data_IF_825726469960
#
_entry.id   IF_825726469960
#
_cell.length_a   1.000
_cell.length_b   1.000
_cell.length_c   1.000
_cell.angle_alpha   90.00
_cell.angle_beta   90.00
_cell.angle_gamma   90.00
#
_symmetry.space_group_name_H-M   'P 1'
#
loop_
_entity.id
_entity.type
_entity.pdbx_description
1 polymer ?
#
# COMPACT_ATOMS: atom_id res chain seq x y z
N UNK A 1 18.97 -0.37 21.03
CA UNK A 1 18.70 0.36 20.19
C UNK A 1 17.83 0.12 18.93
N UNK A 2 17.11 -1.03 18.21
CA UNK A 2 16.83 -1.32 17.22
C UNK A 2 14.80 -1.38 17.32
N UNK A 3 14.41 -1.02 18.03
CA UNK A 3 12.92 -0.57 18.02
C UNK A 3 12.62 1.07 18.44
N UNK A 4 11.35 0.90 17.20
CA UNK A 4 10.74 2.24 16.92
C UNK A 4 11.07 2.50 15.92
N UNK A 5 9.32 3.68 15.23
CA UNK A 5 8.49 3.96 13.94
C UNK A 5 9.42 3.53 13.31
N UNK A 6 11.10 4.24 13.35
CA UNK A 6 11.92 4.22 11.96
C UNK A 6 11.97 3.07 11.00
N UNK A 7 12.70 1.91 12.50
CA UNK A 7 12.66 0.16 12.00
C UNK A 7 11.71 -0.41 11.81
N UNK A 8 10.05 -0.18 12.35
CA UNK A 8 9.33 -0.79 12.08
C UNK A 8 8.90 -0.16 10.31
N UNK A 9 9.24 1.34 10.01
CA UNK A 9 8.40 1.67 8.77
C UNK A 9 9.71 1.55 8.03
N UNK A 10 11.21 1.09 7.63
CA UNK A 10 12.11 0.36 7.26
C UNK A 10 11.73 -1.11 6.93
N UNK A 11 11.31 -2.04 7.61
CA UNK A 11 11.41 -3.45 7.24
C UNK A 11 9.87 -3.71 6.65
N UNK A 12 8.64 -2.63 7.15
CA UNK A 12 7.66 -2.60 5.92
C UNK A 12 7.89 -1.64 4.80
N UNK A 13 8.67 -0.91 4.72
CA UNK A 13 9.37 -0.54 3.03
C UNK A 13 10.05 -1.84 2.06
N UNK A 14 11.13 -2.24 2.94
CA UNK A 14 11.39 -3.21 2.43
C UNK A 14 10.33 -4.64 1.74
N UNK A 15 9.63 -5.11 2.56
CA UNK A 15 8.42 -5.76 2.46
C UNK A 15 7.75 -5.26 1.08
N UNK A 16 7.16 -4.43 1.17
CA UNK A 16 6.20 -3.48 -0.09
C UNK A 16 6.83 -3.46 -0.96
N UNK A 17 7.99 -2.75 -1.41
CA UNK A 17 8.49 -2.53 -2.89
C UNK A 17 8.31 -3.97 -3.21
N UNK A 18 8.76 -5.14 -3.00
CA UNK A 18 8.52 -6.06 -4.06
C UNK A 18 6.98 -6.14 -4.17
N UNK A 19 5.98 -5.89 -3.96
CA UNK A 19 4.91 -6.07 -4.32
C UNK A 19 4.50 -4.79 -5.24
N UNK A 20 4.76 -3.31 -5.05
CA UNK A 20 4.62 -2.32 -5.87
C UNK A 20 5.18 -2.94 -7.40
N UNK A 21 6.39 -3.13 -7.33
CA UNK A 21 6.86 -3.70 -8.14
C UNK A 21 6.47 -4.94 -9.35
N UNK A 22 6.32 -5.91 -8.19
CA UNK A 22 5.53 -6.86 -9.17
C UNK A 22 4.35 -6.24 -10.36
N UNK A 23 3.38 -5.97 -9.40
CA UNK A 23 2.34 -5.32 -9.72
C UNK A 23 1.80 -4.19 -10.81
N UNK A 24 3.52 -3.23 -10.83
CA UNK A 24 3.87 -2.00 -11.59
C UNK A 24 4.39 -2.53 -12.74
N UNK A 25 4.93 -3.46 -12.83
CA UNK A 25 5.07 -4.37 -14.06
C UNK A 25 4.09 -5.05 -14.21
N UNK A 26 3.04 -5.65 -14.27
CA UNK A 26 2.01 -6.70 -14.73
C UNK A 26 1.20 -5.16 -15.32
N UNK A 27 1.08 -3.78 -15.20
CA UNK A 27 0.18 -2.77 -15.83
C UNK A 27 1.56 -2.09 -17.20
N UNK A 28 2.88 -1.91 -16.88
CA UNK A 28 3.57 -1.76 -17.94
C UNK A 28 3.78 -2.84 -19.15
N UNK A 29 3.32 -3.93 -18.73
CA UNK A 29 3.24 -4.78 -19.66
C UNK A 29 2.17 -5.09 -20.46
N UNK A 30 0.75 -4.84 -19.79
CA UNK A 30 -0.71 -4.62 -20.54
C UNK A 30 -0.58 -3.49 -21.34
N UNK A 31 0.04 -2.49 -21.39
CA UNK A 31 0.45 -1.57 -22.48
C UNK A 31 0.71 -2.10 -24.06
N UNK A 32 -0.66 -1.32 -24.69
CA UNK A 32 -0.77 -2.27 -26.52
C UNK A 32 0.59 -2.11 -26.77
N UNK A 33 0.83 -3.61 -27.85
CA UNK A 33 2.07 -3.64 -28.26
C UNK A 33 2.03 -2.19 -29.28
N UNK A 34 1.05 -2.37 -30.33
CA UNK A 34 0.85 -1.01 -31.48
C UNK A 34 1.64 0.03 -30.58
N UNK A 35 1.36 0.53 -29.74
CA UNK A 35 1.61 2.60 -29.00
C UNK A 35 3.13 2.21 -29.07
N UNK A 36 4.24 0.59 -28.60
CA UNK A 36 5.55 0.79 -28.32
C UNK A 36 5.78 0.80 -29.89
N UNK A 37 5.09 -0.10 -30.40
CA UNK A 37 5.98 0.02 -32.39
C UNK A 37 5.41 1.41 -33.24
N UNK A 38 4.81 2.12 -32.90
CA UNK A 38 4.47 2.82 -33.40
C UNK A 38 4.83 4.18 -32.74
N UNK A 39 5.96 4.20 -31.52
CA UNK A 39 6.46 5.53 -31.14
C UNK A 39 8.29 4.68 -31.55
N UNK A 40 8.85 3.52 -32.06
CA UNK A 40 9.81 3.22 -32.44
C UNK A 40 9.77 3.06 -33.92
N UNK A 41 8.36 2.85 -34.62
CA UNK A 41 8.65 3.59 -36.05
C UNK A 41 8.64 4.72 -36.56
N UNK A 42 7.99 5.89 -35.35
CA UNK A 42 8.30 7.29 -35.73
C UNK A 42 9.98 7.75 -35.32
N UNK A 43 10.55 6.75 -35.23
CA UNK A 43 12.18 7.40 -34.74
C UNK A 43 12.55 7.28 -33.56
N UNK A 44 11.91 6.88 -32.42
CA UNK A 44 12.13 7.13 -30.75
C UNK A 44 12.79 5.86 -30.71
N UNK A 45 14.11 6.20 -29.85
CA UNK A 45 14.57 4.92 -28.99
C UNK A 45 13.81 4.29 -28.31
N UNK A 46 14.58 3.23 -27.73
CA UNK A 46 13.65 2.16 -26.57
C UNK A 46 13.27 3.05 -25.33
N UNK A 47 14.31 3.88 -25.18
CA UNK A 47 14.13 4.62 -23.78
C UNK A 47 13.18 5.66 -23.89
N UNK A 48 12.77 6.50 -24.89
CA UNK A 48 12.36 7.30 -25.37
C UNK A 48 10.91 6.64 -25.14
N UNK A 49 10.45 5.83 -26.07
CA UNK A 49 9.26 4.97 -26.16
C UNK A 49 8.53 4.94 -24.62
N UNK A 50 9.34 3.90 -23.85
CA UNK A 50 9.42 3.42 -22.34
C UNK A 50 8.99 4.83 -21.23
N UNK A 51 9.69 5.99 -21.32
CA UNK A 51 9.60 6.97 -20.73
C UNK A 51 8.56 8.22 -21.64
N UNK A 52 8.25 8.18 -22.92
CA UNK A 52 7.92 8.99 -23.39
C UNK A 52 5.96 8.56 -23.39
N UNK A 53 6.03 7.19 -23.71
CA UNK A 53 4.50 6.70 -24.27
C UNK A 53 3.96 6.14 -22.92
N UNK A 54 4.89 4.55 -22.72
CA UNK A 54 4.12 3.49 -21.79
C UNK A 54 4.10 3.88 -20.46
N UNK A 55 5.14 4.85 -19.99
CA UNK A 55 5.06 4.99 -18.26
C UNK A 55 4.15 5.72 -18.41
N UNK A 56 3.87 6.96 -19.46
CA UNK A 56 2.41 7.92 -19.14
C UNK A 56 1.50 6.95 -19.57
N UNK A 57 0.97 6.38 -20.12
CA UNK A 57 -0.46 5.48 -20.28
C UNK A 57 -0.36 4.65 -19.23
N UNK A 58 0.60 3.97 -18.52
CA UNK A 58 0.54 2.90 -17.26
C UNK A 58 0.46 3.86 -16.06
N UNK A 59 0.24 5.05 -15.95
CA UNK A 59 0.93 6.14 -15.12
C UNK A 59 -0.07 5.86 -13.58
N UNK A 60 -1.79 5.91 -14.57
CA UNK A 60 -2.48 5.49 -12.95
C UNK A 60 -2.57 3.76 -12.77
N UNK A 61 -2.15 3.11 -13.69
CA UNK A 61 -2.03 1.53 -12.94
C UNK A 61 -1.32 1.50 -12.24
N UNK A 62 0.18 2.56 -12.16
CA UNK A 62 1.27 2.31 -11.49
C UNK A 62 0.36 3.41 -9.58
N UNK A 63 -0.20 4.08 -10.09
CA UNK A 63 -0.72 4.69 -8.76
C UNK A 63 -1.44 3.91 -8.23
N UNK A 64 -2.21 3.01 -9.16
CA UNK A 64 -3.21 2.07 -8.19
C UNK A 64 -1.94 1.03 -7.39
N UNK A 65 -1.04 0.48 -8.59
CA UNK A 65 0.18 -0.94 -8.05
C UNK A 65 0.52 0.21 -6.00
N UNK A 66 1.18 1.23 -5.70
CA UNK A 66 1.19 1.82 -4.85
C UNK A 66 -0.11 1.92 -3.87
N UNK A 67 -1.00 2.70 -4.14
CA UNK A 67 -2.49 2.24 -3.39
C UNK A 67 -2.47 1.15 -2.81
N UNK A 68 -2.82 0.07 -3.73
CA UNK A 68 -3.20 -1.22 -3.11
C UNK A 68 -1.74 -2.03 -2.46
N UNK A 69 -0.56 -1.28 -2.31
CA UNK A 69 0.51 -1.89 -1.81
C UNK A 69 0.49 -1.49 -0.30
N UNK A 70 0.35 0.15 -0.50
CA UNK A 70 -0.16 0.31 1.34
C UNK A 70 -1.35 0.04 2.06
N UNK A 71 -2.31 -0.56 1.43
CA UNK A 71 -3.67 -1.43 1.88
C UNK A 71 -2.75 -2.62 2.09
N UNK A 72 -1.82 -3.28 1.98
CA UNK A 72 -1.32 -4.22 1.75
C UNK A 72 -0.39 -3.80 3.01
N UNK A 73 0.22 -3.18 3.46
CA UNK A 73 1.29 -2.83 4.42
C UNK A 73 0.00 -2.61 5.51
N UNK A 74 -0.85 -1.82 5.53
CA UNK A 74 -1.60 -1.62 6.99
C UNK A 74 -2.41 -3.07 7.61
N UNK A 75 -2.10 -3.71 6.91
CA UNK A 75 -2.16 -5.34 7.24
C UNK A 75 -1.26 -6.01 7.57
N UNK A 76 0.22 -6.04 7.14
CA UNK A 76 0.95 -6.27 7.77
C UNK A 76 1.66 -6.05 9.37
N UNK A 77 0.17 -6.06 10.16
CA UNK A 77 0.37 -5.98 11.83
C UNK A 77 1.63 -6.81 12.20
N UNK A 78 1.61 -7.99 11.91
CA UNK A 78 2.73 -9.24 12.60
C UNK A 78 4.39 -8.37 12.49
N UNK A 79 4.45 -8.09 11.12
CA UNK A 79 5.79 -7.68 11.27
C UNK A 79 6.34 -5.97 12.03
N UNK A 80 5.07 -5.14 12.21
CA UNK A 80 5.61 -4.03 13.20
C UNK A 80 5.48 -4.52 14.34
N UNK A 81 4.53 -5.29 14.70
CA UNK A 81 4.15 -5.95 16.64
C UNK A 81 5.81 -6.30 16.90
N UNK A 82 6.63 -7.01 15.82
CA UNK A 82 7.44 -7.30 16.10
C UNK A 82 9.07 -6.71 16.39
N UNK A 83 8.49 -5.22 15.85
CA UNK A 83 9.80 -4.30 15.65
C UNK A 83 9.58 -2.84 16.63
N UNK A 84 8.43 -2.64 16.60
CA UNK A 84 8.00 -1.10 16.88
C UNK A 84 8.12 -0.68 18.52
N UNK A 85 8.03 -1.88 19.28
CA UNK A 85 8.86 -1.85 20.55
C UNK A 85 7.85 -2.05 22.06
N UNK A 86 6.52 -2.47 21.20
CA UNK A 86 5.08 -2.29 22.09
C UNK A 86 4.92 -1.40 23.19
N UNK A 87 5.43 -0.17 23.59
CA UNK A 87 4.41 0.91 24.38
C UNK A 87 3.62 1.66 24.24
N UNK A 88 2.75 1.30 24.84
CA UNK A 88 1.30 2.12 24.34
C UNK A 88 1.72 3.91 24.80
N UNK A 89 2.53 4.20 24.36
CA UNK A 89 3.05 6.04 24.38
C UNK A 89 2.72 6.60 23.59
N UNK A 90 2.50 7.44 23.36
CA UNK A 90 2.42 8.45 22.06
C UNK A 90 3.80 9.10 22.26
N UNK A 91 4.93 8.50 21.36
CA UNK A 91 5.72 9.50 21.72
C UNK A 91 6.18 10.41 20.23
N UNK A 92 6.72 11.61 20.06
CA UNK A 92 6.41 12.39 19.01
C UNK A 92 7.84 11.95 17.89
N UNK A 93 8.76 11.37 18.41
CA UNK A 93 10.21 10.95 17.96
C UNK A 93 10.53 9.30 16.76
N UNK A 94 10.35 9.93 16.18
CA UNK A 94 11.12 8.57 15.21
C UNK A 94 11.74 7.19 15.77
N UNK A 95 12.35 7.52 17.05
CA UNK A 95 13.52 6.76 17.47
C UNK A 95 12.73 6.01 18.60
N UNK A 96 11.59 6.48 18.86
CA UNK A 96 10.93 6.00 20.05
C UNK A 96 10.00 4.91 19.92
N UNK A 97 9.85 4.37 20.87
CA UNK A 97 9.04 3.12 20.72
C UNK A 97 7.65 3.20 21.13
N UNK A 98 6.75 2.50 20.20
CA UNK A 98 5.43 2.93 19.87
C UNK A 98 4.58 1.97 20.17
N UNK A 99 2.87 2.14 19.77
CA UNK A 99 2.12 0.84 19.47
C UNK A 99 1.30 1.28 17.98
N UNK A 100 0.71 0.05 17.48
CA UNK A 100 -0.01 0.22 16.23
C UNK A 100 -1.12 -0.25 17.27
N UNK A 101 -2.36 0.12 16.30
CA UNK A 101 -3.99 0.11 16.54
C UNK A 101 -4.21 -1.94 16.62
N UNK A 102 -3.01 -2.29 15.61
CA UNK A 102 -3.35 -3.75 15.60
C UNK A 102 -2.61 -5.02 16.54
N UNK A 103 -1.45 -4.44 16.72
CA UNK A 103 -0.92 -4.73 18.08
C UNK A 103 -1.42 -4.42 19.04
N UNK A 104 -1.84 -3.19 19.69
CA UNK A 104 -2.65 -3.02 20.91
C UNK A 104 -3.99 -4.32 21.04
N UNK A 105 -4.36 -4.56 19.73
CA UNK A 105 -5.44 -5.61 19.51
C UNK A 105 -4.41 -6.79 19.58
N UNK A 106 -3.81 -7.33 19.56
CA UNK A 106 -3.12 -8.48 19.29
C UNK A 106 -2.39 -8.61 20.32
N UNK A 107 -2.14 -8.13 21.28
CA UNK A 107 -1.24 -8.31 22.49
C UNK A 107 -2.07 -8.52 23.90
N UNK A 108 -3.18 -7.39 23.47
CA UNK A 108 -4.02 -7.13 24.66
C UNK A 108 -5.35 -7.61 25.24
N UNK A 109 -5.97 -8.31 23.74
CA UNK A 109 -7.05 -8.78 23.70
C UNK A 109 -7.14 -10.04 24.60
N UNK A 110 -6.38 -11.00 24.53
CA UNK A 110 -6.12 -12.04 25.56
C UNK A 110 -5.70 -11.87 27.23
N UNK A 111 -5.18 -10.65 27.32
CA UNK A 111 -5.26 -10.27 28.64
C UNK A 111 -6.24 -9.27 29.41
N UNK A 112 -7.22 -8.94 28.16
CA UNK A 112 -8.31 -7.76 28.97
C UNK A 112 -9.42 -8.40 29.61
N UNK A 113 -9.01 -8.35 31.17
CA UNK A 113 -9.57 -8.09 32.16
C UNK A 113 -10.84 -7.49 32.54
N UNK A 114 -12.14 -7.52 31.92
CA UNK A 114 -13.01 -6.53 32.26
C UNK A 114 -13.87 -6.08 31.62
N UNK A 115 -15.20 -5.61 31.73
CA UNK A 115 -16.41 -5.47 29.94
C UNK A 115 -15.74 -4.50 29.52
N UNK A 116 -15.33 -3.19 30.81
CA UNK A 116 -15.12 -1.61 29.65
C UNK A 116 -13.62 -1.92 28.79
N UNK A 117 -13.02 -2.72 29.20
CA UNK A 117 -11.52 -2.88 28.53
C UNK A 117 -11.71 -3.88 26.77
N UNK A 118 -12.70 -4.92 27.11
CA UNK A 118 -12.76 -5.60 25.73
C UNK A 118 -13.86 -4.88 24.98
N UNK A 119 -14.65 -4.01 25.64
CA UNK A 119 -15.63 -3.17 24.85
C UNK A 119 -14.68 -2.61 23.97
N UNK A 120 -13.60 -1.53 24.14
CA UNK A 120 -12.99 -0.83 23.63
C UNK A 120 -11.58 -1.45 22.84
N UNK A 121 -11.42 -2.36 22.94
CA UNK A 121 -10.69 -3.65 21.95
C UNK A 121 -11.16 -3.61 20.64
N UNK A 122 -12.36 -4.34 20.89
CA UNK A 122 -13.73 -4.56 20.05
C UNK A 122 -13.98 -2.96 19.18
N UNK A 123 -14.34 -1.81 19.78
CA UNK A 123 -14.09 -0.04 18.91
C UNK A 123 -13.17 -0.43 18.23
N UNK A 124 -11.77 -0.64 18.56
CA UNK A 124 -10.39 -0.36 17.82
C UNK A 124 -10.42 -1.31 16.81
N UNK A 125 -10.74 -2.60 17.24
CA UNK A 125 -11.28 -3.50 15.69
C UNK A 125 -12.08 -2.96 14.59
N UNK A 126 -13.39 -2.28 15.60
CA UNK A 126 -13.69 -1.50 14.26
C UNK A 126 -13.39 -0.59 13.37
N UNK A 127 -13.02 0.09 14.58
CA UNK A 127 -12.28 1.65 13.82
C UNK A 127 -11.05 0.73 12.64
N UNK A 128 -10.43 0.07 12.51
CA UNK A 128 -9.33 -0.59 11.94
C UNK A 128 -9.94 -1.26 10.91
N UNK A 129 -10.82 -1.88 11.35
CA UNK A 129 -11.73 -2.63 9.69
C UNK A 129 -12.23 -1.55 8.86
N UNK A 130 -13.21 -0.02 9.52
CA UNK A 130 -13.44 0.68 8.39
C UNK A 130 -12.52 1.03 7.81
N UNK A 131 -11.01 1.66 8.42
CA UNK A 131 -9.68 2.13 7.98
C UNK A 131 -9.79 0.94 6.74
N UNK A 132 -9.25 0.14 7.00
CA UNK A 132 -8.67 -0.74 6.00
C UNK A 132 -9.82 -1.48 4.71
N UNK A 133 -11.01 -1.17 5.22
CA UNK A 133 -12.00 -0.97 3.97
C UNK A 133 -12.27 -0.41 3.21
N UNK A 134 -11.88 0.87 3.97
CA UNK A 134 -12.21 2.61 3.17
C UNK A 134 -11.44 2.21 2.00
N UNK A 135 -10.03 1.62 2.76
CA UNK A 135 -8.59 2.21 2.09
C UNK A 135 -8.54 1.15 0.55
N UNK A 136 -8.84 0.00 1.28
CA UNK A 136 -9.01 -1.07 -0.03
C UNK A 136 -10.46 -0.29 -1.17
N UNK A 137 -10.93 0.08 -1.16
CA UNK A 137 -12.24 0.55 -1.26
C UNK A 137 -11.25 1.35 -2.24
N UNK A 138 -11.46 2.64 -1.67
CA UNK A 138 -10.69 3.87 -2.64
C UNK A 138 -9.23 3.54 -3.86
N UNK A 139 -8.80 2.34 -3.11
CA UNK A 139 -7.67 1.70 -4.42
C UNK A 139 -8.44 1.11 -5.29
N UNK A 140 -9.59 0.31 -4.75
CA UNK A 140 -10.28 -0.42 -5.63
C UNK A 140 -10.79 0.48 -7.04
N UNK A 141 -11.58 1.50 -6.44
CA UNK A 141 -12.15 2.30 -7.41
C UNK A 141 -11.13 2.98 -7.90
N UNK A 142 -10.18 3.65 -7.54
CA UNK A 142 -9.11 4.31 -8.50
C UNK A 142 -8.74 3.57 -9.89
N UNK A 143 -8.28 1.95 -9.43
CA UNK A 143 -8.15 1.06 -10.78
C UNK A 143 -9.02 1.58 -11.49
N UNK A 144 -10.34 0.57 -11.42
CA UNK A 144 -11.76 0.37 -12.33
C UNK A 144 -12.20 1.71 -12.95
N UNK A 145 -11.93 3.14 -12.26
CA UNK A 145 -11.93 4.27 -13.27
C UNK A 145 -11.11 4.46 -13.97
N UNK A 146 -9.78 3.78 -14.04
CA UNK A 146 -8.97 3.99 -14.89
C UNK A 146 -9.08 3.25 -15.92
N UNK A 147 -9.23 1.38 -15.88
CA UNK A 147 -9.45 0.99 -16.64
C UNK A 147 -10.61 1.11 -17.49
N UNK A 148 -11.69 2.19 -17.36
CA UNK A 148 -12.56 2.68 -18.36
C UNK A 148 -12.32 3.79 -19.29
N UNK A 149 -11.05 4.34 -18.80
CA UNK A 149 -10.56 5.62 -20.10
C UNK A 149 -9.73 4.76 -21.73
N UNK A 150 -9.69 3.67 -21.47
CA UNK A 150 -8.23 3.14 -22.02
C UNK A 150 -9.15 2.62 -23.53
N UNK A 151 -10.67 2.64 -23.50
CA UNK A 151 -11.60 2.27 -24.85
C UNK A 151 -12.80 3.17 -25.26
N UNK A 152 -12.19 4.22 -24.62
CA UNK A 152 -12.81 5.70 -25.45
C UNK A 152 -12.40 6.22 -26.64
N UNK A 153 -11.36 6.16 -27.36
CA UNK A 153 -10.76 6.56 -28.53
C UNK A 153 -10.79 6.18 -29.54
N UNK A 154 -12.18 5.18 -29.80
CA UNK A 154 -12.79 4.63 -31.33
C UNK A 154 -14.21 4.95 -30.95
N UNK A 155 -14.71 5.58 -31.77
CA UNK A 155 -15.41 5.99 -32.73
C UNK A 155 -15.21 7.38 -33.34
#
# INVERSE_FOLDING_TARGET
YGIGFLTAGMVLAIMVIPFIISVSREVLMSVPRDQREAALALGATRWESTWKVVVPFARTGIFGSIFLALARALGETMAVTMVIGNTPQVAASLFAPGDSIASVIANQFTEATGDLYLQSLIELGLVLFLLTFILNGLARILILATQGRGTGARA
#
